data_IF_686538347294
#
_entry.id   IF_686538347294
#
_cell.length_a   1.000
_cell.length_b   1.000
_cell.length_c   1.000
_cell.angle_alpha   90.00
_cell.angle_beta   90.00
_cell.angle_gamma   90.00
#
_symmetry.space_group_name_H-M   'P 1'
#
loop_
_entity.id
_entity.type
_entity.pdbx_description
1 polymer ?
#
# COMPACT_ATOMS: atom_id res chain seq x y z
N UNK A 1 -4.78 3.26 -34.87
CA UNK A 1 -5.76 3.80 -33.59
C UNK A 1 -5.69 3.31 -32.69
N UNK A 2 -4.61 3.51 -31.90
CA UNK A 2 -4.68 2.95 -30.20
C UNK A 2 -5.00 3.28 -29.35
N UNK A 3 -6.34 2.38 -29.06
CA UNK A 3 -7.65 2.73 -27.97
C UNK A 3 -5.94 2.59 -26.16
N UNK A 4 -5.92 3.60 -26.05
CA UNK A 4 -5.23 4.10 -24.32
C UNK A 4 -6.38 3.41 -23.57
N UNK A 5 -6.61 2.14 -23.65
CA UNK A 5 -7.50 1.80 -22.35
C UNK A 5 -6.40 2.29 -20.79
N UNK A 6 -6.71 3.46 -20.36
CA UNK A 6 -6.21 3.95 -19.09
C UNK A 6 -6.36 2.46 -18.03
N UNK A 7 -5.66 2.09 -17.41
CA UNK A 7 -6.02 0.78 -16.85
C UNK A 7 -7.03 0.85 -15.07
N UNK A 8 -7.85 0.45 -15.33
CA UNK A 8 -9.03 0.52 -14.48
C UNK A 8 -8.62 0.38 -12.89
N UNK A 9 -8.52 2.06 -12.57
CA UNK A 9 -7.79 2.47 -11.27
C UNK A 9 -8.97 1.59 -10.65
N UNK A 10 -8.54 0.45 -9.21
CA UNK A 10 -9.42 0.75 -8.12
C UNK A 10 -9.76 2.01 -7.22
N UNK A 11 -11.35 2.13 -7.78
CA UNK A 11 -11.59 2.91 -7.30
C UNK A 11 -12.43 2.65 -6.02
N UNK A 12 -12.58 1.47 -5.26
CA UNK A 12 -13.31 1.17 -4.45
C UNK A 12 -13.32 1.02 -2.66
N UNK A 13 -13.57 2.50 -2.68
CA UNK A 13 -13.51 3.51 -1.52
C UNK A 13 -15.27 2.74 -1.03
N UNK A 14 -16.41 2.04 -1.57
CA UNK A 14 -17.50 1.46 -1.11
C UNK A 14 -17.31 0.46 -1.03
N UNK A 15 -16.20 -0.39 -0.52
CA UNK A 15 -16.06 -1.49 -0.19
C UNK A 15 -15.33 -1.39 1.73
N UNK A 16 -14.99 0.29 2.15
CA UNK A 16 -14.52 0.67 3.53
C UNK A 16 -15.63 0.39 4.32
N UNK A 17 -15.41 -0.70 5.66
CA UNK A 17 -16.38 -0.19 6.01
C UNK A 17 -15.90 0.94 7.10
N UNK A 18 -16.81 1.73 7.06
CA UNK A 18 -17.48 2.85 7.27
C UNK A 18 -18.11 2.96 8.94
N UNK A 19 -18.07 1.89 9.39
CA UNK A 19 -18.87 1.94 10.80
C UNK A 19 -17.85 2.76 11.55
N UNK A 20 -17.30 1.84 11.77
CA UNK A 20 -15.76 2.93 12.82
C UNK A 20 -15.49 3.95 13.03
N UNK A 21 -16.49 5.01 12.07
CA UNK A 21 -16.66 6.12 12.36
C UNK A 21 -17.69 6.70 12.86
N UNK A 22 -18.63 6.11 13.13
CA UNK A 22 -20.35 6.29 13.72
C UNK A 22 -19.98 5.68 14.83
N UNK A 23 -18.98 4.73 15.80
CA UNK A 23 -18.52 4.17 17.13
C UNK A 23 -17.64 5.32 17.35
N UNK A 24 -16.77 5.97 16.50
CA UNK A 24 -16.15 7.07 16.93
C UNK A 24 -16.83 7.94 17.32
N UNK A 25 -17.37 8.56 16.41
CA UNK A 25 -18.58 9.89 17.00
C UNK A 25 -19.11 9.74 18.10
N UNK A 26 -19.44 8.81 18.23
CA UNK A 26 -20.57 7.99 19.82
C UNK A 26 -19.51 8.11 20.89
N UNK A 27 -18.34 7.46 20.83
CA UNK A 27 -17.67 7.48 22.08
C UNK A 27 -16.96 8.99 22.53
N UNK A 28 -16.49 9.78 21.12
CA UNK A 28 -16.34 11.44 21.58
C UNK A 28 -17.43 11.81 21.74
N UNK A 29 -18.58 11.87 21.81
CA UNK A 29 -19.90 12.61 22.37
C UNK A 29 -19.46 12.20 23.85
N UNK A 30 -19.57 10.93 24.02
CA UNK A 30 -19.43 10.79 25.69
C UNK A 30 -18.33 11.18 26.43
N UNK A 31 -17.34 11.45 25.79
CA UNK A 31 -16.02 12.23 26.39
C UNK A 31 -16.06 13.37 26.51
N UNK A 32 -16.92 14.04 25.55
CA UNK A 32 -17.48 15.70 25.29
C UNK A 32 -18.17 15.42 26.85
N UNK A 33 -19.46 14.59 26.96
CA UNK A 33 -20.24 14.98 28.03
C UNK A 33 -19.23 15.36 29.48
N UNK A 34 -18.36 13.64 29.67
CA UNK A 34 -17.80 13.63 30.92
C UNK A 34 -16.93 14.73 31.09
N UNK A 35 -15.76 15.55 29.63
CA UNK A 35 -15.36 16.69 29.92
C UNK A 35 -16.24 17.85 30.70
N UNK A 36 -17.19 17.87 29.95
CA UNK A 36 -18.19 18.94 30.48
C UNK A 36 -18.42 19.14 31.49
N UNK A 37 -18.45 17.61 32.27
CA UNK A 37 -19.32 17.40 33.57
C UNK A 37 -18.23 17.82 34.45
N UNK A 38 -16.98 17.28 34.17
CA UNK A 38 -15.73 17.72 34.83
C UNK A 38 -14.99 19.14 35.01
N UNK A 39 -15.44 19.81 33.76
CA UNK A 39 -15.06 20.93 33.96
C UNK A 39 -16.61 22.01 35.05
N UNK A 40 -17.74 21.34 34.79
CA UNK A 40 -18.95 21.81 35.79
C UNK A 40 -18.16 21.55 37.14
N UNK A 41 -18.07 20.60 37.45
CA UNK A 41 -17.41 20.12 39.07
C UNK A 41 -16.44 21.19 39.41
N UNK A 42 -15.60 21.90 38.50
CA UNK A 42 -14.60 22.67 39.34
C UNK A 42 -14.99 24.06 39.87
N UNK A 43 -16.35 24.22 39.54
CA UNK A 43 -17.22 25.50 39.75
C UNK A 43 -18.17 25.16 40.83
N UNK A 44 -18.27 24.22 41.49
CA UNK A 44 -19.08 23.48 42.59
C UNK A 44 -18.37 22.93 43.59
N UNK A 45 -17.18 23.14 43.30
CA UNK A 45 -15.95 22.12 44.44
C UNK A 45 -16.39 22.67 45.57
N UNK A 46 -16.70 24.07 46.43
CA UNK A 46 -16.83 24.77 47.56
C UNK A 46 -18.36 24.33 48.03
N UNK A 47 -19.12 23.38 46.97
CA UNK A 47 -20.54 23.13 47.87
C UNK A 47 -20.53 21.89 48.15
N UNK A 48 -19.80 20.77 48.41
CA UNK A 48 -19.83 19.66 48.80
C UNK A 48 -17.77 19.32 49.66
N UNK A 49 -18.28 18.48 50.54
CA UNK A 49 -16.56 18.10 50.99
C UNK A 49 -15.47 17.77 50.41
N UNK A 50 -14.43 17.94 50.10
CA UNK A 50 -13.48 17.64 49.47
C UNK A 50 -13.28 16.32 49.14
N UNK A 51 -13.04 15.04 49.93
CA UNK A 51 -13.62 13.97 49.76
C UNK A 51 -14.31 13.55 48.89
N UNK A 52 -15.82 14.24 49.04
CA UNK A 52 -16.99 14.08 48.23
C UNK A 52 -16.39 14.47 46.80
N UNK A 53 -15.99 15.69 46.35
CA UNK A 53 -15.43 15.55 45.25
C UNK A 53 -14.37 14.92 44.44
N UNK A 54 -13.27 14.58 45.31
CA UNK A 54 -12.30 13.82 45.34
C UNK A 54 -12.85 12.80 44.33
N UNK A 55 -13.81 11.64 45.24
CA UNK A 55 -14.48 10.83 44.75
C UNK A 55 -15.03 10.78 43.68
N UNK A 56 -15.79 11.67 43.47
CA UNK A 56 -16.55 11.83 42.05
C UNK A 56 -15.48 12.23 40.82
N UNK A 57 -14.98 13.01 40.68
CA UNK A 57 -14.05 13.58 40.23
C UNK A 57 -13.05 12.09 39.77
N UNK A 58 -12.60 11.53 40.44
CA UNK A 58 -11.87 9.75 40.22
C UNK A 58 -12.60 9.63 39.51
N UNK A 59 -13.57 9.03 39.83
CA UNK A 59 -14.81 7.94 39.16
C UNK A 59 -15.03 8.64 37.59
N UNK A 60 -15.20 10.11 37.18
CA UNK A 60 -15.21 10.32 36.00
C UNK A 60 -14.03 10.31 35.17
N UNK A 61 -12.80 10.53 35.63
CA UNK A 61 -12.01 10.88 35.42
C UNK A 61 -11.19 8.85 34.90
N UNK A 62 -11.96 7.68 35.56
CA UNK A 62 -11.93 6.66 35.47
C UNK A 62 -12.64 6.78 34.55
N UNK A 63 -13.99 6.73 34.31
CA UNK A 63 -15.14 6.80 32.83
C UNK A 63 -14.45 7.25 31.82
N UNK A 64 -13.77 8.30 31.67
CA UNK A 64 -12.82 9.16 30.71
C UNK A 64 -11.88 8.29 30.02
N UNK A 65 -11.15 7.49 31.30
CA UNK A 65 -9.60 6.55 30.68
C UNK A 65 -10.18 5.27 29.89
N UNK A 66 -11.22 5.00 30.41
CA UNK A 66 -11.99 3.55 29.80
C UNK A 66 -12.53 3.74 28.19
N UNK A 67 -13.06 4.98 28.32
CA UNK A 67 -13.23 5.27 27.11
C UNK A 67 -12.49 5.63 26.14
N UNK A 68 -11.35 6.61 25.93
CA UNK A 68 -10.21 6.65 26.16
C UNK A 68 -9.33 5.22 25.50
N UNK A 69 -9.16 4.57 26.23
CA UNK A 69 -8.87 2.70 25.87
C UNK A 69 -9.37 2.21 24.99
N UNK A 70 -10.81 2.72 24.98
CA UNK A 70 -11.56 2.07 23.99
C UNK A 70 -11.72 2.41 22.17
N UNK A 71 -11.40 4.09 22.40
CA UNK A 71 -11.47 4.70 20.92
C UNK A 71 -10.24 4.80 20.42
N UNK A 72 -9.79 3.85 20.98
CA UNK A 72 -7.72 3.93 20.33
C UNK A 72 -7.68 2.70 19.17
N UNK A 73 -7.87 2.11 19.67
CA UNK A 73 -8.18 0.51 18.76
C UNK A 73 -9.09 1.20 17.30
N UNK A 74 -9.79 1.80 17.22
CA UNK A 74 -10.94 2.29 16.68
C UNK A 74 -10.20 3.73 15.58
N UNK A 75 -9.57 4.44 15.94
CA UNK A 75 -8.87 5.69 15.88
C UNK A 75 -7.52 4.75 15.12
N UNK A 76 -7.07 4.08 15.43
CA UNK A 76 -5.70 3.43 14.68
C UNK A 76 -6.95 3.01 13.34
N UNK A 77 -7.56 2.09 12.88
CA UNK A 77 -8.24 1.44 12.42
C UNK A 77 -8.73 2.98 11.60
N UNK A 78 -9.43 3.72 11.83
CA UNK A 78 -9.67 5.23 11.35
C UNK A 78 -8.45 5.60 10.83
N UNK A 79 -7.55 5.64 11.08
CA UNK A 79 -6.18 6.27 10.41
C UNK A 79 -5.53 5.49 9.43
N UNK A 80 -5.89 4.12 9.38
CA UNK A 80 -5.58 3.74 8.62
C UNK A 80 -6.16 3.49 7.47
N UNK A 81 -7.79 3.57 7.27
CA UNK A 81 -9.08 3.85 6.13
C UNK A 81 -8.38 5.06 5.95
N UNK A 82 -8.10 6.30 6.46
CA UNK A 82 -7.60 7.37 6.25
C UNK A 82 -6.44 7.73 4.98
N UNK A 83 -5.72 6.99 5.64
CA UNK A 83 -4.26 7.39 4.75
C UNK A 83 -4.64 6.03 2.96
N UNK A 84 -5.92 5.44 2.94
CA UNK A 84 -6.57 4.34 1.54
C UNK A 84 -7.27 5.78 0.87
N UNK A 85 -7.81 6.50 1.91
CA UNK A 85 -8.63 7.38 1.11
C UNK A 85 -8.10 8.48 0.58
N UNK A 86 -7.05 9.17 1.33
CA UNK A 86 -6.29 10.29 0.85
C UNK A 86 -5.29 9.53 -0.47
N UNK A 87 -4.90 8.19 -0.48
CA UNK A 87 -4.14 7.61 -1.88
C UNK A 87 -5.01 7.83 -3.12
N UNK A 88 -6.21 7.60 -2.54
CA UNK A 88 -7.29 7.28 -4.51
C UNK A 88 -7.42 9.00 -4.46
N UNK A 89 -7.18 9.79 -3.13
CA UNK A 89 -8.02 11.27 -3.29
C UNK A 89 -6.50 11.86 -4.59
N UNK A 90 -5.49 11.15 -4.11
CA UNK A 90 -4.52 12.20 -4.94
C UNK A 90 -4.17 10.95 -6.61
N UNK A 91 -4.90 9.76 -6.46
CA UNK A 91 -5.01 9.45 -8.00
C UNK A 91 -6.16 10.05 -8.75
N UNK A 92 -7.31 10.24 -8.05
CA UNK A 92 -8.49 10.57 -8.65
C UNK A 92 -7.86 12.21 -9.38
N UNK A 93 -7.80 13.15 -8.77
CA UNK A 93 -6.82 14.53 -8.84
C UNK A 93 -6.01 14.44 -9.60
N UNK A 94 -4.99 13.31 -9.88
CA UNK A 94 -4.05 13.17 -11.20
C UNK A 94 -5.13 12.51 -12.55
N UNK A 95 -5.66 11.69 -12.31
CA UNK A 95 -6.45 11.41 -13.36
C UNK A 95 -6.93 12.51 -14.04
N UNK A 96 -7.96 13.18 -13.35
CA UNK A 96 -8.62 14.22 -13.34
C UNK A 96 -7.98 15.55 -14.37
N UNK A 97 -6.87 15.61 -13.85
CA UNK A 97 -5.89 16.37 -14.28
C UNK A 97 -5.55 16.15 -15.38
N UNK A 98 -5.11 15.02 -15.99
CA UNK A 98 -4.79 14.23 -16.80
C UNK A 98 -5.47 14.68 -17.94
N UNK A 99 -7.40 14.56 -17.64
CA UNK A 99 -8.27 14.79 -18.62
C UNK A 99 -8.42 16.36 -19.14
N UNK A 100 -8.20 16.67 -18.25
CA UNK A 100 -7.96 18.38 -18.43
C UNK A 100 -7.12 19.29 -19.30
N UNK A 101 -6.04 18.23 -19.34
CA UNK A 101 -4.34 18.73 -19.71
C UNK A 101 -5.10 17.79 -21.58
N UNK A 102 -5.61 17.17 -21.51
CA UNK A 102 -5.88 16.51 -23.01
C UNK A 102 -6.98 17.55 -23.64
N UNK A 103 -7.90 18.20 -22.81
CA UNK A 103 -8.74 19.16 -23.50
C UNK A 103 -8.24 20.28 -23.84
N UNK A 104 -7.38 20.65 -22.72
CA UNK A 104 -6.68 21.95 -23.25
C UNK A 104 -5.70 21.83 -24.55
N UNK A 105 -4.88 20.57 -24.55
CA UNK A 105 -4.06 20.26 -25.94
C UNK A 105 -5.52 20.47 -27.28
N UNK A 106 -6.67 20.07 -27.13
CA UNK A 106 -7.36 19.75 -27.89
C UNK A 106 -7.65 21.30 -28.30
N UNK A 107 -7.95 22.37 -27.59
CA UNK A 107 -8.04 23.51 -27.69
C UNK A 107 -6.76 24.04 -28.55
N UNK A 108 -5.66 23.88 -27.91
CA UNK A 108 -4.10 24.66 -28.72
C UNK A 108 -4.41 23.97 -29.61
N UNK A 109 -4.18 22.55 -30.34
CA UNK A 109 -4.14 22.48 -31.63
C UNK A 109 -5.33 23.34 -32.62
N UNK A 110 -6.50 23.33 -32.06
CA UNK A 110 -7.62 24.07 -32.81
C UNK A 110 -6.81 25.31 -33.14
N UNK A 111 -6.62 26.06 -31.70
CA UNK A 111 -5.90 27.63 -32.29
C UNK A 111 -5.35 27.63 -33.62
N UNK A 112 -3.78 26.90 -33.64
CA UNK A 112 -3.20 26.58 -34.47
C UNK A 112 -3.49 25.73 -36.12
N UNK A 113 -4.86 25.85 -35.89
CA UNK A 113 -5.64 25.19 -37.04
C UNK A 113 -5.65 24.36 -37.96
N UNK A 114 -4.95 23.55 -36.47
CA UNK A 114 -5.09 21.71 -37.19
C UNK A 114 -6.34 21.05 -37.16
N UNK A 115 -6.98 21.55 -36.22
CA UNK A 115 -8.59 21.19 -36.23
C UNK A 115 -9.86 22.06 -36.49
N UNK A 116 -10.57 21.63 -37.45
CA UNK A 116 -11.86 22.56 -37.80
C UNK A 116 -12.82 22.72 -36.68
N UNK A 117 -13.62 23.37 -35.91
CA UNK A 117 -14.68 23.14 -35.01
C UNK A 117 -15.36 21.97 -34.87
N UNK A 118 -15.77 21.04 -35.85
CA UNK A 118 -16.26 20.45 -35.73
C UNK A 118 -15.71 18.97 -35.38
N UNK A 119 -14.56 18.86 -35.46
CA UNK A 119 -13.40 18.20 -35.00
C UNK A 119 -12.88 18.48 -33.83
N UNK A 120 -12.40 19.69 -33.12
CA UNK A 120 -12.29 19.97 -31.87
C UNK A 120 -13.94 19.35 -30.90
N UNK A 121 -15.27 19.96 -31.01
CA UNK A 121 -16.25 19.13 -31.02
C UNK A 121 -16.49 17.54 -30.25
N UNK A 122 -16.21 17.15 -31.62
CA UNK A 122 -15.84 15.52 -31.55
C UNK A 122 -15.36 15.13 -30.53
N UNK A 123 -13.69 15.04 -30.47
CA UNK A 123 -12.98 15.25 -29.75
C UNK A 123 -13.04 15.45 -27.93
N UNK A 124 -13.63 16.73 -27.76
CA UNK A 124 -13.67 16.84 -26.57
C UNK A 124 -15.31 16.52 -26.02
N UNK A 125 -16.25 15.86 -27.14
CA UNK A 125 -17.16 14.73 -26.68
C UNK A 125 -16.94 13.38 -26.41
N UNK A 126 -15.94 13.08 -26.97
CA UNK A 126 -15.36 12.15 -26.66
C UNK A 126 -14.81 11.61 -25.25
N UNK A 127 -14.08 12.71 -24.63
CA UNK A 127 -14.04 12.39 -23.43
C UNK A 127 -14.64 13.26 -22.28
N UNK A 128 -15.83 13.86 -22.68
CA UNK A 128 -16.64 14.36 -21.72
C UNK A 128 -16.92 13.29 -20.91
N UNK A 129 -17.22 12.11 -21.15
CA UNK A 129 -18.10 10.97 -20.04
C UNK A 129 -16.76 10.82 -19.33
N UNK A 130 -15.40 10.48 -19.41
CA UNK A 130 -14.45 10.20 -18.74
C UNK A 130 -14.08 11.33 -17.91
N UNK A 131 -14.74 12.97 -18.22
CA UNK A 131 -14.22 13.95 -17.43
C UNK A 131 -15.51 13.97 -16.37
N UNK A 132 -16.94 13.42 -16.56
CA UNK A 132 -17.46 13.74 -15.86
C UNK A 132 -17.66 12.66 -14.61
N UNK A 133 -17.32 10.99 -15.07
CA UNK A 133 -16.82 10.26 -14.17
C UNK A 133 -16.00 10.51 -13.13
N UNK A 134 -14.71 11.13 -13.54
CA UNK A 134 -13.44 11.84 -12.77
C UNK A 134 -13.93 12.56 -11.44
N UNK A 135 -14.89 13.13 -11.97
CA UNK A 135 -15.23 14.36 -11.19
C UNK A 135 -16.09 14.08 -9.99
N UNK A 136 -17.21 13.18 -10.43
CA UNK A 136 -17.94 12.34 -9.80
C UNK A 136 -17.40 11.13 -8.68
N UNK A 137 -16.27 10.57 -9.05
CA UNK A 137 -15.46 9.88 -8.18
C UNK A 137 -14.54 10.92 -7.10
N UNK A 138 -14.21 11.81 -7.47
CA UNK A 138 -13.52 13.05 -6.56
C UNK A 138 -14.40 13.28 -5.48
N UNK A 139 -15.71 13.56 -6.08
CA UNK A 139 -16.72 14.29 -5.25
C UNK A 139 -17.08 13.35 -3.96
N UNK A 140 -17.28 12.00 -4.77
CA UNK A 140 -17.55 10.83 -3.79
C UNK A 140 -16.71 11.19 -2.57
N UNK A 141 -15.35 10.58 -3.42
CA UNK A 141 -13.96 10.41 -2.17
C UNK A 141 -13.55 11.48 -1.29
N UNK A 142 -13.92 12.77 -1.66
CA UNK A 142 -13.62 13.89 -0.97
C UNK A 142 -15.17 13.84 0.04
N UNK A 143 -16.42 13.54 0.21
CA UNK A 143 -17.57 13.16 0.99
C UNK A 143 -17.14 12.36 1.82
N UNK A 144 -16.45 11.28 1.50
CA UNK A 144 -15.81 10.14 2.47
C UNK A 144 -14.84 10.75 3.25
N UNK A 145 -13.77 11.38 2.44
CA UNK A 145 -13.06 12.44 3.78
C UNK A 145 -13.56 13.18 4.24
N UNK A 146 -14.49 13.98 4.09
CA UNK A 146 -15.28 15.11 5.02
C UNK A 146 -16.08 14.07 6.02
N UNK A 147 -16.49 13.03 5.92
CA UNK A 147 -16.85 12.16 7.24
C UNK A 147 -16.05 12.15 8.27
N UNK A 148 -14.87 11.39 7.47
CA UNK A 148 -13.45 11.58 8.41
C UNK A 148 -13.31 12.22 9.27
N UNK A 149 -13.00 13.73 8.86
CA UNK A 149 -12.54 14.78 9.40
C UNK A 149 -14.08 15.15 11.00
N UNK A 150 -14.82 15.03 10.14
CA UNK A 150 -16.22 15.07 11.24
C UNK A 150 -16.09 14.29 12.50
N UNK A 151 -15.83 13.03 12.32
CA UNK A 151 -16.10 11.57 13.06
C UNK A 151 -15.32 11.84 13.95
N UNK A 152 -13.71 12.46 13.30
CA UNK A 152 -12.49 11.90 14.24
C UNK A 152 -11.93 13.28 13.56
N UNK A 153 -11.98 14.77 14.52
CA UNK A 153 -11.07 16.07 14.05
C UNK A 153 -9.37 15.07 14.38
N UNK A 154 -8.94 15.94 13.07
CA UNK A 154 -7.49 15.69 13.28
C UNK A 154 -7.18 14.78 12.80
N UNK A 155 -7.50 13.77 12.02
CA UNK A 155 -7.53 12.45 11.48
C UNK A 155 -6.20 12.95 10.39
N UNK A 156 -6.32 14.01 9.72
CA UNK A 156 -5.57 14.36 8.91
C UNK A 156 -3.78 14.59 9.11
N UNK A 157 -3.67 15.32 10.78
CA UNK A 157 -2.51 15.45 11.01
C UNK A 157 -1.81 14.09 11.41
N UNK A 158 -2.77 13.18 12.08
CA UNK A 158 -2.56 11.91 12.72
C UNK A 158 -2.18 10.77 11.75
N UNK A 159 -2.77 10.74 10.69
CA UNK A 159 -2.52 9.74 9.90
C UNK A 159 -1.27 10.14 9.17
N UNK A 160 -0.38 11.12 9.20
CA UNK A 160 0.92 11.13 8.47
C UNK A 160 2.06 10.73 9.55
N UNK A 161 1.79 10.66 10.84
CA UNK A 161 2.51 10.34 11.59
C UNK A 161 2.54 9.00 11.77
N UNK A 162 3.16 8.21 11.06
CA UNK A 162 3.43 6.96 11.50
C UNK A 162 3.44 6.60 12.76
N UNK A 163 2.81 5.15 13.05
CA UNK A 163 2.74 4.63 14.30
C UNK A 163 4.37 4.02 14.45
N UNK A 164 5.38 4.90 14.75
CA UNK A 164 6.62 3.96 15.74
C UNK A 164 6.10 3.07 16.66
N UNK A 165 6.16 1.86 16.42
CA UNK A 165 5.92 0.54 16.76
C UNK A 165 6.37 0.94 18.52
N UNK A 166 5.93 1.03 20.00
CA UNK A 166 6.80 0.92 20.81
C UNK A 166 8.26 -0.11 21.18
N UNK A 167 9.20 0.53 21.10
CA UNK A 167 10.41 -0.52 21.29
C UNK A 167 9.37 -1.77 22.30
N UNK A 168 9.53 -3.11 22.05
CA UNK A 168 9.49 -4.07 23.07
C UNK A 168 10.42 -3.61 23.92
N UNK A 169 10.24 -3.34 25.08
CA UNK A 169 10.63 -3.66 26.46
C UNK A 169 11.69 -5.00 26.46
N UNK A 170 12.67 -5.30 25.57
CA UNK A 170 13.32 -6.66 26.01
C UNK A 170 13.46 -6.05 27.74
N UNK A 171 12.86 -7.96 28.46
CA UNK A 171 12.87 -7.44 30.05
C UNK A 171 14.65 -7.98 30.27
N UNK A 172 15.08 -7.43 31.20
CA UNK A 172 16.32 -7.71 31.78
C UNK A 172 16.84 -8.99 32.02
N UNK A 173 17.70 -9.78 31.58
CA UNK A 173 18.43 -10.33 33.07
C UNK A 173 19.86 -10.84 32.38
N UNK A 174 20.46 -10.60 33.39
CA UNK A 174 22.00 -10.34 32.89
C UNK A 174 23.29 -11.56 32.93
N UNK A 175 23.72 -12.30 32.13
CA UNK A 175 24.83 -12.81 32.37
C UNK A 175 26.05 -13.18 31.28
N UNK A 176 27.23 -12.60 31.95
CA UNK A 176 28.00 -12.83 31.79
C UNK A 176 28.66 -12.67 30.18
N UNK A 177 29.70 -11.00 30.03
CA UNK A 177 31.35 -10.93 30.76
C UNK A 177 32.00 -11.79 29.16
N UNK A 178 32.54 -10.63 28.91
CA UNK A 178 33.58 -10.45 28.21
C UNK A 178 34.77 -11.59 27.59
N UNK A 179 35.26 -11.34 26.16
CA UNK A 179 36.59 -11.31 25.95
C UNK A 179 36.87 -10.27 24.63
N UNK A 180 37.29 -9.10 24.67
CA UNK A 180 38.16 -8.26 23.22
C UNK A 180 39.44 -9.47 22.82
N UNK A 181 39.36 -9.32 21.07
CA UNK A 181 40.53 -9.16 20.57
C UNK A 181 40.26 -8.23 19.51
N UNK A 182 40.69 -6.93 18.96
CA UNK A 182 41.69 -6.40 18.41
C UNK A 182 42.16 -6.99 17.21
N UNK A 183 42.41 -5.75 16.39
CA UNK A 183 42.60 -5.56 15.02
C UNK A 183 43.34 -6.16 14.41
N UNK A 184 43.74 -6.37 13.29
CA UNK A 184 45.27 -6.75 12.59
C UNK A 184 44.74 -6.24 11.29
N UNK A 185 45.73 -5.57 10.20
CA UNK A 185 45.86 -5.06 9.12
C UNK A 185 46.39 -5.79 7.95
N UNK A 186 46.46 -5.52 7.22
CA UNK A 186 47.42 -5.36 6.13
C UNK A 186 47.01 -6.25 5.22
N UNK A 187 47.35 -6.31 3.61
CA UNK A 187 47.96 -6.50 2.65
C UNK A 187 47.67 -7.45 1.49
N UNK A 188 47.41 -5.75 0.44
CA UNK A 188 47.68 -5.64 -0.57
C UNK A 188 48.68 -6.97 -1.51
N UNK A 189 48.25 -7.58 -2.30
CA UNK A 189 49.42 -8.02 -3.49
C UNK A 189 47.86 -9.00 -4.44
N UNK A 190 48.55 -9.25 -5.83
CA UNK A 190 49.15 -8.47 -6.63
C UNK A 190 48.45 -9.52 -8.26
N UNK A 191 48.20 -8.95 -9.23
CA UNK A 191 47.93 -9.35 -10.40
C UNK A 191 48.92 -10.63 -10.37
N UNK A 192 48.64 -11.27 -11.80
CA UNK A 192 49.00 -11.55 -12.70
C UNK A 192 48.47 -12.65 -13.71
N UNK A 193 48.13 -11.71 -15.20
CA UNK A 193 47.89 -11.78 -16.29
C UNK A 193 49.68 -12.36 -16.80
N UNK A 194 49.59 -13.15 -17.57
CA UNK A 194 49.62 -13.10 -19.08
C UNK A 194 48.97 -14.88 -19.93
N UNK A 195 48.56 -13.98 -21.64
CA UNK A 195 48.85 -14.96 -22.19
C UNK A 195 47.92 -16.64 -22.34
N UNK A 196 47.46 -16.94 -23.41
CA UNK A 196 47.46 -16.53 -25.21
C UNK A 196 46.25 -17.52 -25.46
N UNK A 197 46.30 -17.31 -27.17
CA UNK A 197 45.51 -18.36 -27.62
C UNK A 197 44.22 -18.69 -28.45
N UNK A 198 43.79 -18.29 -29.22
CA UNK A 198 43.15 -19.14 -30.25
C UNK A 198 41.73 -19.02 -30.42
N UNK A 199 41.11 -17.60 -31.20
CA UNK A 199 39.92 -17.60 -32.15
C UNK A 199 39.96 -19.14 -33.26
N UNK A 200 39.11 -19.10 -34.24
CA UNK A 200 37.96 -19.58 -34.32
C UNK A 200 37.69 -21.03 -35.40
N UNK A 201 36.78 -22.21 -35.58
CA UNK A 201 35.45 -21.32 -36.48
C UNK A 201 34.31 -21.26 -36.39
N UNK A 202 33.49 -20.85 -37.49
CA UNK A 202 31.98 -21.17 -37.44
C UNK A 202 31.36 -22.63 -37.83
N UNK A 203 30.22 -22.57 -37.44
CA UNK A 203 28.74 -23.26 -38.34
C UNK A 203 28.54 -24.87 -38.20
N UNK A 204 27.51 -25.58 -38.12
CA UNK A 204 26.10 -24.71 -38.63
C UNK A 204 24.59 -25.27 -37.89
N UNK A 205 24.14 -24.07 -38.24
CA UNK A 205 22.83 -24.80 -37.86
C UNK A 205 22.27 -26.20 -37.71
N UNK A 206 21.40 -26.77 -36.73
CA UNK A 206 20.50 -27.97 -37.05
C UNK A 206 19.45 -27.42 -36.19
N UNK A 207 18.08 -28.15 -37.49
CA UNK A 207 16.94 -27.87 -37.24
C UNK A 207 15.82 -28.69 -36.12
N UNK A 208 15.12 -27.99 -34.97
CA UNK A 208 14.17 -28.68 -34.38
C UNK A 208 12.89 -29.50 -34.86
N UNK A 209 12.48 -30.92 -34.79
CA UNK A 209 11.31 -31.22 -35.87
C UNK A 209 9.89 -29.97 -34.87
N UNK A 210 9.05 -30.01 -35.37
CA UNK A 210 7.87 -29.94 -34.80
C UNK A 210 7.05 -31.02 -33.82
N UNK A 211 6.80 -30.10 -33.06
CA UNK A 211 5.69 -30.87 -32.10
C UNK A 211 4.53 -31.23 -32.28
N UNK A 212 3.88 -31.97 -32.03
CA UNK A 212 2.34 -32.70 -32.29
C UNK A 212 1.58 -32.18 -31.61
N UNK A 213 0.43 -31.72 -32.14
CA UNK A 213 -0.78 -30.98 -31.84
C UNK A 213 -1.62 -31.05 -30.38
N UNK A 214 -2.04 -30.57 -29.79
CA UNK A 214 -2.59 -30.10 -28.63
C UNK A 214 -4.14 -30.35 -29.07
N UNK A 215 -4.94 -31.32 -28.23
CA UNK A 215 -6.65 -31.83 -28.04
C UNK A 215 -6.93 -30.11 -28.12
N UNK A 216 -8.71 -30.20 -28.46
CA UNK A 216 -9.43 -29.20 -28.72
C UNK A 216 -9.50 -28.38 -27.25
N UNK A 217 -9.87 -27.75 -26.90
CA UNK A 217 -10.52 -26.69 -25.73
C UNK A 217 -12.04 -26.44 -25.70
N UNK A 218 -12.82 -26.79 -24.73
CA UNK A 218 -14.11 -26.93 -24.88
C UNK A 218 -14.61 -25.58 -23.97
N UNK A 219 -15.51 -24.96 -24.36
CA UNK A 219 -16.10 -23.49 -24.28
C UNK A 219 -16.22 -23.27 -22.83
N UNK A 220 -15.70 -22.41 -22.34
CA UNK A 220 -15.88 -21.89 -21.22
C UNK A 220 -16.95 -22.07 -20.43
N UNK A 221 -17.55 -22.08 -19.57
CA UNK A 221 -18.97 -22.25 -18.68
C UNK A 221 -18.74 -20.41 -17.75
N UNK A 222 -19.62 -19.91 -17.71
CA UNK A 222 -19.61 -18.22 -16.80
C UNK A 222 -19.17 -18.67 -15.30
N UNK A 223 -18.17 -17.37 -14.64
CA UNK A 223 -17.71 -17.35 -13.72
C UNK A 223 -19.08 -18.16 -12.46
N UNK A 224 -19.11 -18.27 -11.78
CA UNK A 224 -19.71 -18.82 -10.37
C UNK A 224 -20.01 -17.76 -9.64
N UNK A 225 -20.77 -17.06 -9.02
CA UNK A 225 -21.16 -15.45 -8.06
C UNK A 225 -20.87 -15.88 -6.84
N UNK A 226 -19.33 -15.11 -6.54
CA UNK A 226 -18.95 -14.91 -5.44
C UNK A 226 -19.94 -15.06 -3.90
N UNK A 227 -19.83 -16.14 -3.20
CA UNK A 227 -20.23 -16.34 -2.05
C UNK A 227 -19.05 -15.62 -0.37
N UNK A 228 -19.45 -14.95 -0.14
CA UNK A 228 -18.52 -14.32 1.08
C UNK A 228 -17.98 -15.37 2.07
N UNK A 229 -18.62 -16.54 1.95
CA UNK A 229 -18.13 -17.14 3.44
C UNK A 229 -17.71 -18.76 2.71
N UNK A 230 -17.06 -18.18 1.49
CA UNK A 230 -15.97 -19.26 0.98
C UNK A 230 -14.77 -19.90 0.95
N UNK A 231 -14.87 -21.03 1.61
CA UNK A 231 -13.54 -22.00 2.10
C UNK A 231 -12.52 -21.77 1.24
N UNK A 232 -11.24 -20.47 1.20
CA UNK A 232 -10.15 -20.51 -0.09
C UNK A 232 -8.93 -21.37 0.13
N UNK A 233 -9.08 -22.15 -0.84
CA UNK A 233 -7.97 -23.42 -0.96
C UNK A 233 -6.81 -22.50 -0.99
N UNK A 234 -5.42 -22.27 -0.12
CA UNK A 234 -4.45 -21.43 -0.57
C UNK A 234 -3.97 -22.84 -1.65
N UNK A 235 -3.54 -22.35 -2.57
CA UNK A 235 -2.48 -23.00 -3.20
C UNK A 235 -0.81 -22.49 -3.16
N UNK A 236 0.20 -22.66 -2.85
CA UNK A 236 1.43 -22.22 -2.48
C UNK A 236 1.81 -22.06 -4.23
N UNK A 237 2.23 -20.73 -4.55
CA UNK A 237 3.02 -20.52 -6.07
C UNK A 237 4.44 -20.75 -5.26
N UNK A 238 4.97 -20.52 -6.66
CA UNK A 238 6.57 -20.40 -6.75
C UNK A 238 7.33 -19.41 -7.16
N UNK A 239 8.47 -19.03 -6.90
CA UNK A 239 9.07 -18.55 -7.90
C UNK A 239 10.51 -19.42 -8.33
N UNK A 240 11.26 -19.14 -9.61
CA UNK A 240 12.17 -19.67 -10.09
C UNK A 240 12.60 -18.52 -10.88
N UNK A 241 14.07 -18.22 -10.38
CA UNK A 241 15.45 -17.81 -11.06
C UNK A 241 15.60 -17.79 -12.91
N UNK A 242 15.71 -17.08 -13.47
CA UNK A 242 15.64 -17.19 -15.02
C UNK A 242 17.09 -16.78 -15.43
N UNK A 243 17.96 -16.17 -14.73
CA UNK A 243 19.13 -14.99 -14.55
C UNK A 243 20.01 -16.28 -14.03
N UNK A 244 19.78 -17.26 -13.11
CA UNK A 244 21.35 -17.90 -12.96
C UNK A 244 21.01 -18.80 -13.78
N UNK A 245 22.55 -19.45 -14.07
CA UNK A 245 23.01 -21.19 -14.96
C UNK A 245 22.82 -22.20 -14.17
N UNK A 246 22.89 -21.73 -12.69
CA UNK A 246 22.82 -23.06 -11.87
C UNK A 246 21.36 -22.85 -11.46
N UNK A 247 20.00 -23.97 -11.17
CA UNK A 247 19.10 -23.89 -10.56
C UNK A 247 19.01 -23.41 -9.25
N UNK A 248 18.57 -22.11 -8.56
CA UNK A 248 18.38 -21.86 -7.33
C UNK A 248 17.21 -22.54 -6.92
N UNK A 249 17.16 -23.61 -5.96
CA UNK A 249 15.54 -24.21 -5.95
C UNK A 249 14.55 -23.00 -5.98
N UNK A 250 13.15 -23.72 -6.64
CA UNK A 250 12.24 -22.56 -6.11
C UNK A 250 11.68 -21.76 -4.87
N UNK A 251 11.79 -20.79 -4.76
CA UNK A 251 11.50 -20.03 -4.12
C UNK A 251 9.82 -20.34 -3.44
N UNK A 252 8.76 -21.13 -2.61
CA UNK A 252 7.64 -21.12 -1.87
C UNK A 252 7.17 -20.42 -1.37
N UNK A 253 6.24 -19.87 -2.75
CA UNK A 253 5.39 -18.26 -1.60
C UNK A 253 4.18 -18.98 -0.57
N UNK A 254 4.49 -18.81 0.57
CA UNK A 254 3.73 -19.03 1.45
C UNK A 254 2.57 -18.27 2.35
N UNK A 255 2.20 -18.61 3.46
CA UNK A 255 1.18 -17.69 4.04
C UNK A 255 2.51 -16.35 4.48
N UNK A 256 3.64 -16.65 4.77
CA UNK A 256 4.49 -15.70 5.05
C UNK A 256 5.18 -14.57 4.35
N UNK A 257 5.14 -14.08 3.99
CA UNK A 257 5.51 -12.93 3.18
C UNK A 257 7.13 -12.94 2.82
N UNK A 258 7.86 -13.83 1.58
CA UNK A 258 9.63 -13.19 1.21
C UNK A 258 9.59 -11.64 1.16
N UNK A 259 10.44 -11.94 1.97
CA UNK A 259 11.27 -10.30 1.39
C UNK A 259 12.63 -10.20 0.19
N UNK A 260 13.22 -9.44 -0.63
CA UNK A 260 13.82 -9.30 -2.04
C UNK A 260 15.06 -7.58 -1.07
N UNK A 261 16.18 -8.50 -1.13
CA UNK A 261 17.33 -7.30 -1.17
C UNK A 261 18.45 -7.66 -0.86
N UNK A 262 19.10 -6.97 -0.66
CA UNK A 262 20.62 -6.94 -1.27
C UNK A 262 21.32 -7.28 0.54
N UNK A 263 20.34 -6.96 2.04
CA UNK A 263 20.57 -6.99 3.13
C UNK A 263 20.70 -8.48 3.64
N UNK A 264 21.12 -9.24 4.44
CA UNK A 264 21.54 -10.93 4.76
C UNK A 264 20.08 -10.96 5.46
N UNK A 265 19.64 -9.93 6.30
CA UNK A 265 18.23 -10.02 6.66
C UNK A 265 16.98 -10.86 5.47
N UNK A 266 17.21 -11.06 4.44
CA UNK A 266 16.12 -11.08 3.31
C UNK A 266 16.20 -12.54 3.05
N UNK A 267 14.78 -13.09 2.77
CA UNK A 267 15.17 -14.71 2.34
C UNK A 267 15.38 -14.58 0.97
N UNK A 268 15.29 -13.76 0.04
CA UNK A 268 16.09 -13.51 -1.14
C UNK A 268 17.26 -12.65 -1.49
N UNK A 269 18.03 -13.41 -1.44
CA UNK A 269 19.50 -11.88 -1.40
C UNK A 269 19.58 -11.57 -3.06
N UNK A 270 19.79 -10.35 -3.12
CA UNK A 270 20.11 -10.05 -4.17
C UNK A 270 20.99 -8.79 -4.76
N UNK A 271 22.01 -8.99 -5.56
CA UNK A 271 23.16 -8.34 -5.79
C UNK A 271 22.79 -7.15 -6.19
N UNK A 272 23.28 -5.72 -5.75
CA UNK A 272 23.06 -4.39 -6.79
C UNK A 272 22.20 -3.59 -6.85
N UNK A 273 20.60 -4.69 -5.78
CA UNK A 273 19.46 -3.76 -5.29
C UNK A 273 19.83 -2.93 -4.05
N UNK A 274 18.43 -2.45 -3.47
CA UNK A 274 18.52 -2.26 -2.43
C UNK A 274 18.33 -2.49 -1.48
N UNK A 275 19.17 -2.81 0.10
CA UNK A 275 18.80 -3.73 1.20
C UNK A 275 17.75 -4.52 1.27
N UNK A 276 16.51 -3.87 1.76
CA UNK A 276 15.21 -4.17 1.27
C UNK A 276 14.57 -3.67 0.08
N UNK A 277 14.21 -4.18 -1.29
CA UNK A 277 14.31 -4.28 -2.37
C UNK A 277 12.43 -4.36 -2.37
N UNK A 278 12.02 -5.53 -2.11
CA UNK A 278 10.31 -5.55 -2.65
C UNK A 278 9.89 -6.87 -1.48
N UNK A 279 8.71 -7.17 -0.91
CA UNK A 279 7.79 -8.02 -0.55
C UNK A 279 6.65 -8.83 -1.42
N UNK A 280 6.99 -10.00 -1.38
CA UNK A 280 5.78 -11.14 -1.89
C UNK A 280 4.76 -11.48 -0.87
N UNK A 281 3.88 -10.98 -0.83
CA UNK A 281 2.81 -11.61 0.35
C UNK A 281 1.64 -12.07 -0.36
N UNK A 282 0.92 -13.24 1.11
CA UNK A 282 -0.62 -13.49 0.20
C UNK A 282 -1.81 -12.27 0.16
N UNK A 283 -2.88 -12.65 -0.35
CA UNK A 283 -3.28 -11.86 -0.62
C UNK A 283 -4.97 -12.48 -0.66
N UNK A 284 -5.83 -12.15 -0.41
CA UNK A 284 -6.89 -12.63 -0.81
C UNK A 284 -7.55 -13.51 -2.13
N UNK A 285 -6.47 -12.34 -3.20
CA UNK A 285 -6.59 -13.09 -4.59
C UNK A 285 -5.67 -13.46 -5.31
N UNK A 286 -4.46 -13.87 -4.37
CA UNK A 286 -3.19 -14.53 -4.69
C UNK A 286 -1.71 -14.11 -4.22
N UNK A 287 -1.12 -13.77 -4.92
CA UNK A 287 0.05 -13.37 -4.29
C UNK A 287 -0.26 -11.23 -4.25
N UNK A 288 0.58 -10.43 -3.83
CA UNK A 288 1.09 -9.06 -3.65
C UNK A 288 2.71 -8.84 -3.83
N UNK A 289 2.80 -8.27 -4.81
CA UNK A 289 4.74 -7.57 -5.03
C UNK A 289 3.94 -6.30 -4.50
N UNK A 290 5.01 -5.66 -3.43
CA UNK A 290 5.72 -4.23 -2.92
C UNK A 290 6.78 -4.03 -3.07
N UNK A 291 7.19 -3.38 -3.76
CA UNK A 291 8.27 -2.14 -3.73
C UNK A 291 8.81 -1.70 -2.66
N UNK A 292 9.45 -1.45 -2.01
CA UNK A 292 10.18 -1.15 -0.85
C UNK A 292 10.96 0.21 -0.95
N UNK A 293 12.26 -0.16 -2.06
CA UNK A 293 12.58 0.74 -2.43
C UNK A 293 12.35 1.83 -3.56
N UNK A 294 11.26 1.85 -3.97
CA UNK A 294 10.64 3.19 -4.89
C UNK A 294 11.07 2.48 -6.28
N UNK A 295 9.81 1.85 -7.05
CA UNK A 295 9.55 1.83 -8.66
C UNK A 295 10.84 1.54 -9.54
N UNK A 296 11.77 0.62 -8.59
CA UNK A 296 12.97 0.35 -9.62
C UNK A 296 12.36 -1.47 -9.96
N UNK A 297 11.16 -1.95 -9.15
CA UNK A 297 10.96 -3.28 -9.46
C UNK A 297 10.13 -3.31 -10.96
N UNK A 298 9.86 -4.21 -11.71
CA UNK A 298 8.89 -4.79 -12.65
C UNK A 298 8.99 -5.65 -12.65
N UNK A 299 7.43 -5.97 -12.92
CA UNK A 299 6.48 -7.28 -13.30
C UNK A 299 6.33 -7.35 -14.97
N UNK A 300 6.74 -7.92 -15.27
CA UNK A 300 7.05 -8.19 -17.04
C UNK A 300 7.15 -6.82 -17.73
N UNK A 301 8.45 -6.44 -17.23
CA UNK A 301 8.98 -4.90 -17.90
C UNK A 301 8.20 -4.20 -17.27
N UNK A 302 7.26 -3.83 -16.78
CA UNK A 302 6.30 -2.58 -16.46
C UNK A 302 6.54 -2.65 -15.08
N UNK A 303 6.96 -1.09 -14.83
CA UNK A 303 7.27 -0.79 -13.07
C UNK A 303 5.84 -1.09 -12.10
N UNK A 304 6.19 -2.03 -11.18
CA UNK A 304 5.32 -1.86 -10.23
C UNK A 304 5.24 -0.49 -8.78
#
# INVERSE_FOLDING_TARGET
>A
MSNSASPAVPTDLGQMDLTVLDELSTLQAELEQLDSRLKSMDGRREAVAEEVFNRVRRDYLSQRQMLVEKAEPLRQQARSLYTKVKAVLIELESALSTVQMDLEEIDFRHSLGEYEDAERDRRKKAKAATLKERKGALDEAQAIAARFAKAFPGVEKEATTLPSLPPVSESEDPTKRVKKVEEDEIRTAELPSPEDSSQPPEAPLSAVPPAPPAPPVAPSAPPPRRNPDATVVFRPARLLDQASDQPSGPYTLGLKPLSFGSDARCDVQIEGVAPRQAEVGPSRSGFILRDLAGRVTKVNGQPV
#
